data_IF_541259490382
#
_entry.id   IF_541259490382
#
_cell.length_a   1.000
_cell.length_b   1.000
_cell.length_c   1.000
_cell.angle_alpha   90.00
_cell.angle_beta   90.00
_cell.angle_gamma   90.00
#
_symmetry.space_group_name_H-M   'P 1'
#
loop_
_entity.id
_entity.type
_entity.pdbx_description
1 polymer ?
#
# COMPACT_ATOMS: atom_id res chain seq x y z
N UNK A 1 11.53 26.38 14.04
CA UNK A 1 11.27 26.36 15.47
C UNK A 1 11.17 24.57 16.03
N UNK A 2 13.06 24.26 16.21
CA UNK A 2 13.16 23.30 16.67
C UNK A 2 13.20 23.20 17.52
N UNK A 3 11.94 22.54 18.65
CA UNK A 3 12.45 22.12 20.03
C UNK A 3 12.91 20.65 20.05
N UNK A 4 13.54 20.38 20.98
CA UNK A 4 14.28 19.87 21.52
C UNK A 4 14.00 19.33 23.01
N UNK A 5 13.41 18.53 23.10
CA UNK A 5 12.88 17.75 24.30
C UNK A 5 13.15 16.36 24.56
N UNK A 6 14.74 16.07 24.92
CA UNK A 6 14.78 14.96 25.78
C UNK A 6 15.24 16.13 27.16
N UNK A 7 14.53 15.70 28.35
CA UNK A 7 14.52 16.68 29.65
C UNK A 7 15.88 15.64 30.33
N UNK A 8 16.93 16.62 30.43
CA UNK A 8 18.37 16.45 30.67
C UNK A 8 18.37 16.82 32.17
N UNK A 9 18.88 15.43 32.67
CA UNK A 9 18.81 15.70 33.86
C UNK A 9 20.74 15.76 33.74
N UNK A 10 21.18 16.97 33.97
CA UNK A 10 23.09 16.93 34.24
C UNK A 10 23.28 16.17 35.20
N UNK A 11 24.46 15.49 35.42
CA UNK A 11 25.02 14.90 36.05
C UNK A 11 26.42 14.94 35.39
N UNK A 12 27.43 15.93 35.26
CA UNK A 12 28.62 15.85 34.69
C UNK A 12 29.33 14.84 35.57
N UNK A 13 29.40 13.62 35.07
CA UNK A 13 30.79 12.57 35.36
C UNK A 13 31.59 11.85 34.29
N UNK A 14 32.31 12.01 34.22
CA UNK A 14 33.69 11.53 33.12
C UNK A 14 33.71 9.90 33.48
N UNK A 15 32.20 8.76 32.82
CA UNK A 15 32.29 7.56 33.37
C UNK A 15 32.72 6.63 32.41
N UNK A 16 33.47 5.81 33.08
CA UNK A 16 33.60 4.55 31.75
C UNK A 16 32.29 3.69 31.67
N UNK A 17 32.39 3.30 30.94
CA UNK A 17 31.26 2.56 30.61
C UNK A 17 30.94 1.81 31.73
N UNK A 18 29.53 1.81 32.52
CA UNK A 18 28.82 1.09 33.26
C UNK A 18 28.38 0.35 32.71
N UNK A 19 28.19 -0.83 33.22
CA UNK A 19 26.81 -2.20 33.27
C UNK A 19 25.79 -1.57 33.15
N UNK A 20 24.81 -2.31 32.35
CA UNK A 20 23.42 -2.18 31.90
C UNK A 20 22.79 -1.61 33.31
N UNK A 21 21.85 -0.51 34.21
CA UNK A 21 21.37 -0.26 34.85
C UNK A 21 19.70 -0.90 34.81
N UNK A 22 19.16 -1.21 35.85
CA UNK A 22 17.53 -1.67 35.58
C UNK A 22 16.83 -0.35 35.27
N UNK A 23 17.69 0.72 35.55
CA UNK A 23 16.33 1.93 35.26
C UNK A 23 16.50 1.94 33.33
N UNK A 24 17.51 1.46 32.27
CA UNK A 24 17.47 1.43 30.83
C UNK A 24 17.14 0.77 30.54
N UNK A 25 16.37 -0.53 31.30
CA UNK A 25 15.67 -1.42 30.54
C UNK A 25 14.58 -1.21 30.71
N UNK A 26 13.96 -0.48 32.18
CA UNK A 26 12.72 -0.06 32.25
C UNK A 26 12.55 1.13 31.13
N UNK A 27 13.27 1.89 30.41
CA UNK A 27 13.28 3.42 29.90
C UNK A 27 12.95 2.66 28.54
N UNK A 28 13.78 1.69 27.86
CA UNK A 28 13.83 1.08 26.95
C UNK A 28 12.39 0.07 26.59
N UNK A 29 11.59 -0.38 27.64
CA UNK A 29 10.56 -1.17 27.65
C UNK A 29 9.52 0.14 27.00
N UNK A 30 9.45 1.27 28.27
CA UNK A 30 8.70 2.26 28.21
C UNK A 30 7.99 2.83 27.04
N UNK A 31 9.57 2.98 26.12
CA UNK A 31 9.94 3.53 24.85
C UNK A 31 8.86 2.95 23.92
N UNK A 32 9.14 1.43 24.20
CA UNK A 32 8.63 0.65 23.28
C UNK A 32 7.18 0.01 23.63
N UNK A 33 6.58 0.16 24.19
CA UNK A 33 5.44 0.23 24.59
C UNK A 33 4.75 1.57 23.93
N UNK A 34 5.22 2.98 23.99
CA UNK A 34 4.61 4.23 23.40
C UNK A 34 4.20 3.71 22.02
N UNK A 35 5.04 2.95 21.65
CA UNK A 35 4.74 3.19 20.06
C UNK A 35 4.44 1.41 19.78
N UNK A 36 3.75 0.78 20.49
CA UNK A 36 2.78 -0.57 20.37
C UNK A 36 4.17 -1.90 20.18
N UNK A 37 5.17 -1.95 20.95
CA UNK A 37 6.26 -2.89 20.40
C UNK A 37 6.46 -3.32 22.11
N UNK A 38 5.70 -4.52 22.33
CA UNK A 38 5.64 -5.23 23.90
C UNK A 38 6.87 -5.86 24.04
N UNK A 39 7.75 -6.09 24.64
CA UNK A 39 8.76 -6.76 25.28
C UNK A 39 8.53 -7.84 25.45
N UNK A 40 9.00 -8.30 24.36
CA UNK A 40 9.58 -10.15 24.23
C UNK A 40 10.41 -10.72 25.13
N UNK A 41 10.49 -9.68 26.14
CA UNK A 41 12.30 -10.37 27.03
C UNK A 41 11.69 -10.03 28.07
N UNK A 42 12.35 -11.53 29.15
CA UNK A 42 11.75 -11.52 30.55
C UNK A 42 13.46 -11.42 30.94
N UNK A 43 14.43 -11.02 29.99
CA UNK A 43 15.83 -10.33 30.60
C UNK A 43 16.41 -10.07 29.14
N UNK A 44 17.19 -9.08 29.35
CA UNK A 44 17.50 -8.41 28.13
C UNK A 44 19.02 -9.32 27.85
N UNK A 45 19.04 -10.37 27.03
CA UNK A 45 19.84 -10.99 26.53
C UNK A 45 20.11 -10.16 25.23
N UNK A 46 21.41 -11.31 24.34
CA UNK A 46 21.59 -10.01 23.29
C UNK A 46 20.61 -10.58 22.15
N UNK A 47 20.19 -12.29 22.56
CA UNK A 47 19.35 -12.23 20.88
C UNK A 47 17.53 -11.62 21.05
N UNK A 48 17.18 -11.31 22.49
CA UNK A 48 16.32 -10.59 22.54
C UNK A 48 15.99 -9.45 22.22
N UNK A 49 17.06 -8.84 22.74
CA UNK A 49 17.90 -7.31 22.19
C UNK A 49 17.69 -7.17 21.17
N UNK A 50 18.12 -8.07 20.08
CA UNK A 50 18.36 -7.68 18.28
C UNK A 50 16.84 -7.86 17.97
N UNK A 51 16.43 -9.14 18.66
CA UNK A 51 14.46 -8.52 17.99
C UNK A 51 14.17 -7.38 18.23
N UNK A 52 14.46 -7.00 19.62
CA UNK A 52 13.01 -6.26 20.30
C UNK A 52 14.01 -5.11 19.76
N UNK A 53 14.63 -4.28 19.06
CA UNK A 53 15.53 -3.50 18.52
C UNK A 53 14.85 -3.50 16.92
N UNK A 54 15.44 -4.78 16.40
CA UNK A 54 14.53 -4.59 15.02
C UNK A 54 13.44 -4.84 15.08
N UNK A 55 12.21 -4.66 15.99
CA UNK A 55 10.57 -4.58 15.52
C UNK A 55 10.63 -2.85 16.66
N UNK A 56 11.33 -2.55 16.87
CA UNK A 56 11.40 -0.98 17.40
C UNK A 56 11.67 0.09 15.97
N UNK A 57 12.75 -0.87 15.07
CA UNK A 57 13.12 0.35 14.26
C UNK A 57 12.38 -0.11 12.96
N UNK A 58 12.13 -1.32 12.37
CA UNK A 58 12.18 -2.06 11.47
C UNK A 58 10.26 -2.52 11.78
N UNK A 59 9.51 -2.50 12.29
CA UNK A 59 8.44 -3.51 12.53
C UNK A 59 8.45 -4.67 12.50
N UNK A 60 7.08 -4.99 12.44
CA UNK A 60 7.03 -6.45 12.03
C UNK A 60 5.94 -6.07 10.52
N UNK A 61 5.84 -7.55 10.12
CA UNK A 61 5.24 -7.20 8.78
C UNK A 61 3.76 -7.39 9.15
N UNK A 62 2.78 -6.10 8.28
CA UNK A 62 1.11 -6.34 8.46
C UNK A 62 0.78 -7.87 8.54
N UNK A 63 -0.54 -7.59 9.50
CA UNK A 63 -1.42 -8.65 9.12
C UNK A 63 -2.02 -8.95 7.94
N UNK A 64 -2.17 -10.07 7.74
CA UNK A 64 -3.19 -10.70 6.03
C UNK A 64 -2.50 -9.88 5.07
N UNK A 65 -1.12 -9.84 5.14
CA UNK A 65 0.11 -10.00 4.05
C UNK A 65 -0.32 -11.10 3.10
N UNK A 66 -1.00 -11.14 1.89
CA UNK A 66 -1.47 -12.42 0.90
C UNK A 66 0.19 -12.85 0.22
N UNK A 67 0.96 -11.60 -0.34
CA UNK A 67 1.83 -11.99 -0.95
C UNK A 67 2.76 -10.71 -0.62
N UNK A 68 4.47 -11.56 -0.59
CA UNK A 68 5.67 -10.83 -0.67
C UNK A 68 6.39 -10.66 -1.93
N UNK A 69 6.15 -10.01 -2.34
CA UNK A 69 7.01 -10.10 -4.18
C UNK A 69 7.76 -8.95 -3.91
N UNK A 70 8.22 -8.03 -3.06
CA UNK A 70 9.59 -7.36 -2.92
C UNK A 70 10.12 -7.47 -1.52
N UNK A 71 11.60 -7.04 -2.02
CA UNK A 71 12.27 -7.40 -1.10
C UNK A 71 12.57 -7.11 -0.17
N UNK A 72 12.91 -7.04 1.49
CA UNK A 72 12.80 -6.50 2.84
C UNK A 72 14.56 -6.44 3.17
N UNK A 73 14.65 -5.09 3.34
CA UNK A 73 16.14 -4.97 4.00
C UNK A 73 16.43 -4.29 5.47
N UNK A 74 17.04 -4.98 6.36
CA UNK A 74 17.02 -4.60 7.25
C UNK A 74 18.93 -4.33 7.36
N UNK A 75 19.09 -3.10 8.21
CA UNK A 75 20.59 -2.69 8.52
C UNK A 75 20.92 -3.33 9.86
N UNK A 76 21.26 -5.22 9.73
CA UNK A 76 21.60 -5.46 10.59
C UNK A 76 22.80 -5.54 11.90
N UNK A 77 23.93 -4.45 11.15
CA UNK A 77 24.82 -3.91 11.33
C UNK A 77 24.62 -2.94 12.23
N UNK A 78 23.77 -1.63 12.00
CA UNK A 78 23.40 -1.01 12.99
C UNK A 78 22.09 -1.59 14.35
N UNK A 79 21.82 -2.38 13.75
CA UNK A 79 20.41 -3.28 14.93
C UNK A 79 21.71 -3.98 15.91
N UNK A 80 22.56 -4.58 15.78
CA UNK A 80 23.93 -5.42 16.38
C UNK A 80 25.04 -4.41 16.77
N UNK A 81 24.88 -3.08 16.42
CA UNK A 81 25.86 -1.82 17.56
C UNK A 81 24.69 -1.63 18.58
N UNK A 82 23.45 -1.28 18.14
CA UNK A 82 22.49 -0.87 19.03
C UNK A 82 22.56 -1.71 20.26
N UNK A 83 22.27 -3.20 20.30
CA UNK A 83 22.02 -4.32 20.70
C UNK A 83 23.58 -4.03 21.39
N UNK A 84 24.72 -3.86 21.30
CA UNK A 84 26.06 -3.98 22.38
C UNK A 84 26.17 -2.65 23.08
N UNK A 85 25.64 -1.70 22.22
CA UNK A 85 25.59 -0.67 23.21
C UNK A 85 24.77 -0.66 24.69
N UNK A 86 23.56 -1.31 24.14
CA UNK A 86 22.65 -1.33 25.15
C UNK A 86 23.22 -2.20 26.15
N UNK A 87 23.63 -3.42 25.74
CA UNK A 87 23.95 -4.35 27.26
C UNK A 87 25.63 -3.66 27.32
N UNK A 88 25.85 -2.97 26.62
CA UNK A 88 27.55 -2.24 27.67
C UNK A 88 27.21 -1.15 28.69
N UNK A 89 26.03 -0.49 28.22
CA UNK A 89 25.59 0.83 28.84
C UNK A 89 26.12 2.04 28.54
N UNK A 90 26.15 1.55 27.24
CA UNK A 90 26.39 2.69 26.34
C UNK A 90 25.41 4.13 25.71
N UNK A 91 25.83 5.06 25.79
CA UNK A 91 24.49 5.44 25.34
C UNK A 91 24.04 5.32 23.81
N UNK A 92 22.91 4.65 23.83
CA UNK A 92 22.33 4.17 23.04
C UNK A 92 20.99 4.66 22.45
N UNK A 93 20.54 5.81 23.07
CA UNK A 93 19.55 6.72 22.58
C UNK A 93 19.95 7.46 21.29
N UNK A 94 20.86 8.19 21.03
CA UNK A 94 21.56 8.97 19.67
C UNK A 94 21.03 7.82 18.35
N UNK A 95 21.77 6.58 18.85
CA UNK A 95 22.07 5.63 17.70
C UNK A 95 20.48 4.87 17.05
N UNK A 96 19.23 4.95 18.42
CA UNK A 96 17.84 4.79 18.38
C UNK A 96 17.09 5.82 17.29
N UNK A 97 17.46 6.96 17.88
CA UNK A 97 16.76 7.92 17.09
C UNK A 97 17.34 7.94 15.70
N UNK A 98 18.48 7.93 15.72
CA UNK A 98 18.89 7.93 14.10
C UNK A 98 18.77 6.73 12.82
N UNK A 99 17.71 5.97 13.73
CA UNK A 99 17.20 4.61 13.28
C UNK A 99 15.69 4.81 13.14
N UNK A 100 14.83 5.72 13.58
CA UNK A 100 13.43 5.82 13.72
C UNK A 100 13.02 5.94 12.18
N UNK A 101 11.63 5.88 11.64
CA UNK A 101 11.20 5.66 10.94
C UNK A 101 11.40 7.61 10.28
N UNK A 102 11.77 8.05 9.58
CA UNK A 102 12.03 9.48 9.03
C UNK A 102 10.35 10.01 8.34
N UNK A 103 9.44 9.21 8.21
CA UNK A 103 8.34 9.64 7.60
C UNK A 103 7.65 10.39 8.40
N UNK A 104 7.49 11.80 8.44
CA UNK A 104 6.28 12.56 8.76
C UNK A 104 5.16 12.27 9.69
N UNK A 105 4.10 11.36 9.39
CA UNK A 105 2.99 10.76 9.86
C UNK A 105 3.68 9.76 10.82
N UNK A 106 4.73 9.10 10.59
CA UNK A 106 4.94 8.22 11.75
C UNK A 106 5.28 9.62 12.99
N UNK A 107 6.11 9.96 13.09
CA UNK A 107 6.68 11.44 14.16
C UNK A 107 5.36 11.87 14.65
N UNK A 108 4.40 12.48 13.60
CA UNK A 108 3.05 12.82 14.18
C UNK A 108 2.16 11.88 14.55
N UNK A 109 2.64 10.52 14.38
CA UNK A 109 1.30 9.67 15.51
C UNK A 109 1.96 9.51 16.93
N UNK A 110 3.47 9.46 16.64
CA UNK A 110 3.80 9.00 18.09
C UNK A 110 4.15 9.85 18.83
N UNK A 111 3.87 11.41 18.16
CA UNK A 111 3.76 12.49 19.34
C UNK A 111 2.38 12.03 19.95
N UNK A 112 1.68 11.97 19.08
CA UNK A 112 -0.02 11.57 19.54
C UNK A 112 0.00 10.45 20.79
N UNK A 113 0.50 9.95 20.40
CA UNK A 113 0.09 8.70 20.83
C UNK A 113 1.02 8.89 22.63
N UNK A 114 2.48 9.40 22.80
CA UNK A 114 2.83 10.09 23.93
C UNK A 114 1.93 11.05 24.60
N UNK A 115 1.12 12.09 24.24
CA UNK A 115 -0.05 13.02 24.65
C UNK A 115 -0.55 11.72 24.98
N UNK A 116 -0.99 10.87 24.55
CA UNK A 116 -2.48 9.80 24.97
C UNK A 116 -2.35 8.69 26.37
N UNK A 117 -0.89 8.79 26.06
CA UNK A 117 -0.30 7.99 28.02
C UNK A 117 -0.22 9.20 29.04
N UNK A 118 -0.15 9.89 28.96
CA UNK A 118 0.18 10.96 29.87
C UNK A 118 -1.60 12.00 30.20
N UNK A 119 -1.91 11.87 29.26
CA UNK A 119 -3.75 12.30 29.46
C UNK A 119 -4.84 11.65 29.32
N UNK A 120 -5.11 11.00 30.63
CA UNK A 120 -6.43 10.25 30.94
C UNK A 120 -7.03 10.21 30.18
N UNK A 121 -7.33 11.50 29.55
CA UNK A 121 -8.92 12.33 29.19
C UNK A 121 -9.02 12.82 27.92
N UNK A 122 -8.03 11.32 27.36
CA UNK A 122 -8.46 11.08 25.20
C UNK A 122 -9.12 9.50 25.14
N UNK A 123 -9.94 9.06 25.71
CA UNK A 123 -11.25 8.03 25.23
C UNK A 123 -12.15 8.63 24.54
N UNK A 124 -12.49 8.86 23.02
CA UNK A 124 -13.65 8.22 22.69
C UNK A 124 -13.63 8.01 21.25
N UNK A 125 -12.71 8.14 20.32
CA UNK A 125 -12.59 7.51 18.89
C UNK A 125 -11.97 7.24 18.18
N UNK A 126 -10.21 7.49 18.49
CA UNK A 126 -9.08 6.49 18.36
C UNK A 126 -8.64 5.52 19.26
N UNK A 127 -8.21 3.94 19.15
CA UNK A 127 -8.12 2.95 19.91
C UNK A 127 -6.32 2.66 19.79
N UNK A 128 -5.51 2.84 20.93
CA UNK A 128 -4.47 3.03 20.85
C UNK A 128 -3.17 1.56 20.13
N UNK A 129 -4.60 0.89 19.82
CA UNK A 129 -3.82 -0.58 19.02
C UNK A 129 -3.99 0.10 17.47
N UNK A 130 -5.25 0.86 17.26
CA UNK A 130 -5.33 1.11 16.03
C UNK A 130 -3.86 2.48 15.44
N UNK A 131 -3.54 2.81 16.59
CA UNK A 131 -2.32 4.29 16.42
C UNK A 131 -1.11 3.17 16.08
N UNK A 132 -0.93 1.81 16.96
CA UNK A 132 0.56 0.71 17.02
C UNK A 132 0.25 0.13 15.80
N UNK A 133 -0.62 -0.46 14.74
CA UNK A 133 -0.47 -0.49 14.25
C UNK A 133 -0.20 0.26 12.91
N UNK A 134 -0.49 1.29 12.79
CA UNK A 134 -0.29 2.22 11.91
C UNK A 134 1.32 2.70 11.98
N UNK A 135 1.54 2.79 13.48
CA UNK A 135 3.23 3.00 13.87
C UNK A 135 3.92 2.00 12.99
N UNK A 136 3.29 0.95 13.07
CA UNK A 136 4.11 -0.67 13.02
C UNK A 136 4.13 -0.73 11.47
N UNK A 137 3.24 -0.10 10.25
CA UNK A 137 2.87 -0.36 8.94
C UNK A 137 4.44 0.91 8.24
N UNK A 138 4.61 1.99 9.39
CA UNK A 138 5.12 3.02 9.20
C UNK A 138 6.50 2.30 9.70
N UNK A 139 7.20 1.75 10.71
CA UNK A 139 8.34 1.38 10.62
C UNK A 139 8.96 0.09 9.63
N UNK A 140 7.66 -0.47 9.03
CA UNK A 140 7.86 -1.86 8.20
C UNK A 140 8.33 -1.12 6.98
N UNK A 141 7.62 -0.14 6.35
CA UNK A 141 8.20 0.69 5.51
C UNK A 141 9.12 0.97 4.96
N UNK A 142 10.02 0.58 6.35
CA UNK A 142 11.43 1.19 5.85
C UNK A 142 12.56 -0.03 5.48
N UNK A 143 11.37 -1.01 5.65
CA UNK A 143 12.13 -2.04 5.08
C UNK A 143 12.65 -2.23 3.75
N UNK A 144 12.11 -1.38 2.85
CA UNK A 144 12.05 -1.29 1.30
C UNK A 144 12.91 -0.17 1.08
N UNK A 145 14.19 -0.40 0.79
CA UNK A 145 15.37 0.58 -0.09
C UNK A 145 15.01 1.02 -0.99
N UNK A 146 14.16 1.36 -2.01
CA UNK A 146 13.65 1.46 -3.44
C UNK A 146 13.76 3.28 -3.47
N UNK A 147 14.39 3.66 -4.56
CA UNK A 147 14.09 5.71 -4.39
C UNK A 147 12.56 5.90 -4.36
N UNK A 148 11.73 5.22 -5.03
CA UNK A 148 10.30 5.77 -4.56
C UNK A 148 9.33 4.35 -4.40
N UNK A 149 8.62 4.52 -3.67
CA UNK A 149 7.45 3.50 -3.22
C UNK A 149 6.10 3.44 -3.46
N UNK A 150 4.76 2.65 -4.44
CA UNK A 150 3.73 3.32 -4.21
C UNK A 150 2.90 2.64 -2.70
N UNK A 151 2.14 3.32 -2.24
CA UNK A 151 1.70 2.91 -1.10
C UNK A 151 -0.11 3.16 -1.24
N UNK A 152 -0.50 1.82 -1.35
CA UNK A 152 -2.28 2.12 -1.37
C UNK A 152 -2.61 1.01 -0.18
N UNK A 153 -3.60 2.49 0.36
CA UNK A 153 -4.11 2.72 1.77
C UNK A 153 -5.17 2.17 1.51
N UNK A 154 -5.84 0.67 1.94
CA UNK A 154 -6.83 -0.04 1.52
C UNK A 154 -8.06 0.55 1.90
N UNK A 155 -8.64 0.90 3.37
CA UNK A 155 -9.55 1.34 3.68
C UNK A 155 -9.73 2.75 3.18
N UNK A 156 -8.91 3.67 3.38
CA UNK A 156 -8.59 5.36 3.00
C UNK A 156 -8.86 5.15 1.37
N UNK A 157 -8.80 4.45 0.80
CA UNK A 157 -9.16 4.30 -0.93
C UNK A 157 -8.34 5.38 -1.05
N UNK A 158 -6.51 5.15 -0.99
CA UNK A 158 -5.66 6.29 -0.98
C UNK A 158 -4.64 6.03 -2.48
N UNK A 159 -3.70 6.38 -2.62
CA UNK A 159 -2.32 6.23 -2.99
C UNK A 159 -1.31 7.05 -3.15
N UNK A 160 -0.27 7.13 -2.48
CA UNK A 160 0.60 7.68 -2.34
C UNK A 160 1.97 7.12 -3.22
N UNK A 161 2.79 7.82 -3.55
CA UNK A 161 4.26 7.66 -3.93
C UNK A 161 4.91 8.30 -3.13
N UNK A 162 5.97 7.64 -2.34
CA UNK A 162 6.76 8.07 -1.21
C UNK A 162 8.17 7.77 -1.41
N UNK A 163 9.11 8.81 -1.66
CA UNK A 163 10.82 8.64 -1.44
C UNK A 163 11.18 7.70 0.28
N UNK A 164 12.39 7.80 -0.11
CA UNK A 164 13.04 6.81 1.16
C UNK A 164 12.66 7.76 2.88
N UNK A 165 12.28 9.03 2.77
CA UNK A 165 12.34 10.03 3.69
C UNK A 165 10.88 10.13 4.34
N UNK A 166 10.10 9.68 2.89
CA UNK A 166 8.56 9.06 4.21
C UNK A 166 7.54 10.68 3.44
N UNK A 167 8.79 11.39 2.39
CA UNK A 167 8.00 12.56 1.56
C UNK A 167 6.93 12.10 0.81
N UNK A 168 5.67 12.45 0.71
CA UNK A 168 4.68 12.28 -0.86
C UNK A 168 5.17 13.00 -1.69
N UNK A 169 5.79 11.91 -2.85
CA UNK A 169 5.60 13.30 -4.38
C UNK A 169 4.67 12.82 -4.90
N UNK A 170 3.26 12.42 -4.87
CA UNK A 170 2.08 12.20 -5.36
C UNK A 170 1.22 11.30 -4.54
N UNK A 171 0.02 12.23 -4.29
CA UNK A 171 -1.35 12.06 -3.68
C UNK A 171 -2.50 11.69 -4.78
N UNK A 172 -3.22 10.50 -4.83
CA UNK A 172 -4.28 10.04 -5.74
C UNK A 172 -5.24 9.40 -5.06
N UNK A 173 -6.33 9.54 -5.50
CA UNK A 173 -7.48 8.89 -5.04
C UNK A 173 -7.73 7.21 -5.77
N UNK A 174 -7.99 6.18 -4.77
CA UNK A 174 -7.96 5.31 -5.59
C UNK A 174 -9.33 4.52 -5.49
N UNK A 175 -9.72 3.83 -6.54
CA UNK A 175 -10.92 2.60 -6.39
C UNK A 175 -10.51 1.48 -5.83
N UNK A 176 -10.41 0.47 -5.01
CA UNK A 176 -10.77 -0.90 -4.61
C UNK A 176 -11.66 -1.59 -4.57
N UNK A 177 -11.41 -3.05 -3.90
CA UNK A 177 -12.51 -4.13 -4.72
C UNK A 177 -13.40 -3.34 -3.29
N UNK A 178 -14.61 -4.45 -3.99
CA UNK A 178 -15.92 -4.47 -2.76
C UNK A 178 -16.03 -5.30 -1.68
N UNK A 179 -16.62 -5.29 -0.61
CA UNK A 179 -16.86 -6.77 0.21
C UNK A 179 -16.69 -7.91 -0.55
N UNK A 180 -17.00 -8.58 -1.22
CA UNK A 180 -17.46 -9.33 -1.60
C UNK A 180 -16.12 -9.67 -2.96
N UNK A 181 -15.56 -9.07 -3.37
CA UNK A 181 -14.42 -9.15 -3.91
C UNK A 181 -13.27 -8.74 -3.49
N UNK A 182 -12.53 -8.58 -2.65
CA UNK A 182 -11.71 -7.53 -1.76
C UNK A 182 -10.27 -7.66 -2.37
N UNK A 183 -9.54 -6.42 -2.61
CA UNK A 183 -8.50 -6.28 -3.34
C UNK A 183 -7.68 -6.67 -1.54
N UNK A 184 -6.92 -8.20 -2.00
CA UNK A 184 -5.97 -8.18 -1.16
C UNK A 184 -4.55 -7.51 -0.49
N UNK A 185 -4.26 -7.37 0.83
CA UNK A 185 -2.90 -6.82 1.30
C UNK A 185 -2.03 -7.78 0.48
N UNK A 186 -0.58 -7.13 -0.16
CA UNK A 186 0.20 -7.80 -0.84
C UNK A 186 1.48 -6.50 -0.95
N UNK A 187 2.73 -7.15 -1.16
CA UNK A 187 4.05 -6.13 -1.98
C UNK A 187 3.77 -6.53 -3.23
N UNK A 188 4.06 -6.16 -4.43
CA UNK A 188 4.47 -6.73 -5.58
C UNK A 188 5.62 -5.53 -6.64
N UNK A 189 5.91 -5.33 -7.58
CA UNK A 189 7.17 -4.42 -8.46
C UNK A 189 5.79 -4.01 -9.10
N UNK A 190 6.07 -3.07 -10.10
CA UNK A 190 5.44 -2.42 -10.77
C UNK A 190 6.41 -2.31 -12.32
N UNK A 191 6.35 -3.32 -12.91
CA UNK A 191 7.49 -3.34 -13.72
C UNK A 191 7.36 -2.32 -15.32
N UNK A 192 6.18 -2.06 -15.37
CA UNK A 192 5.72 -1.37 -16.74
C UNK A 192 4.37 -0.65 -16.30
N UNK A 193 4.04 0.63 -17.63
CA UNK A 193 2.47 0.87 -17.95
C UNK A 193 2.56 0.29 -19.70
N UNK A 194 1.07 -0.01 -19.47
CA UNK A 194 0.86 0.19 -21.05
C UNK A 194 -0.44 0.62 -21.50
N UNK A 195 0.03 1.68 -22.69
CA UNK A 195 -0.89 2.63 -22.67
C UNK A 195 -2.07 1.80 -23.94
N UNK A 196 -2.93 2.67 -24.14
CA UNK A 196 -3.93 2.25 -24.66
C UNK A 196 -4.24 0.36 -24.64
N UNK A 197 -4.65 0.00 -23.07
CA UNK A 197 -4.63 -1.80 -23.12
C UNK A 197 -6.08 -2.18 -23.91
N UNK A 198 -6.01 -3.60 -24.03
CA UNK A 198 -7.32 -4.44 -23.92
C UNK A 198 -7.63 -4.52 -22.56
N UNK A 199 -8.83 -5.09 -22.53
CA UNK A 199 -9.37 -5.27 -21.26
C UNK A 199 -9.99 -6.83 -21.57
N UNK A 200 -9.11 -7.70 -21.38
CA UNK A 200 -9.24 -9.84 -21.14
C UNK A 200 -10.54 -9.15 -20.09
N UNK A 201 -11.59 -9.68 -20.50
CA UNK A 201 -12.00 -9.98 -19.19
C UNK A 201 -11.90 -11.15 -18.20
N UNK A 202 -12.06 -10.90 -17.10
CA UNK A 202 -11.79 -11.94 -16.14
C UNK A 202 -12.81 -13.13 -16.39
N UNK A 203 -12.27 -14.45 -16.40
CA UNK A 203 -13.49 -15.28 -16.66
C UNK A 203 -14.42 -15.38 -15.52
N UNK A 204 -14.63 -15.03 -14.44
CA UNK A 204 -15.08 -14.96 -13.01
C UNK A 204 -16.37 -13.48 -13.96
N UNK A 205 -15.95 -12.66 -13.76
CA UNK A 205 -16.68 -11.52 -14.56
C UNK A 205 -17.63 -12.32 -15.99
N UNK A 206 -17.41 -12.35 -16.44
CA UNK A 206 -17.58 -13.07 -17.86
C UNK A 206 -18.99 -14.00 -17.88
N UNK A 207 -18.55 -15.05 -16.58
CA UNK A 207 -19.45 -15.97 -16.26
C UNK A 207 -20.52 -15.36 -15.11
N UNK A 208 -20.04 -14.71 -14.51
CA UNK A 208 -21.06 -14.44 -13.12
C UNK A 208 -21.93 -13.26 -13.61
N UNK A 209 -21.50 -12.06 -14.63
CA UNK A 209 -21.97 -11.23 -14.75
C UNK A 209 -22.55 -10.61 -15.92
N UNK A 210 -21.23 -10.95 -17.07
CA UNK A 210 -21.84 -10.53 -18.74
C UNK A 210 -22.75 -11.85 -19.32
N UNK A 211 -22.13 -12.61 -18.88
CA UNK A 211 -23.08 -14.05 -19.60
C UNK A 211 -24.03 -14.28 -19.74
N UNK A 212 -25.05 -13.94 -18.38
CA UNK A 212 -26.36 -13.58 -17.95
C UNK A 212 -27.47 -12.55 -18.79
N UNK A 213 -26.58 -11.29 -19.15
CA UNK A 213 -27.14 -10.61 -19.48
C UNK A 213 -27.02 -10.26 -21.22
N UNK A 214 -25.68 -11.46 -21.92
CA UNK A 214 -25.58 -11.54 -23.49
C UNK A 214 -26.26 -12.46 -23.64
N UNK A 215 -26.84 -13.34 -22.87
CA UNK A 215 -27.75 -15.09 -23.34
C UNK A 215 -29.06 -13.82 -23.51
N UNK A 216 -29.88 -12.72 -23.18
CA UNK A 216 -30.59 -12.28 -23.23
C UNK A 216 -31.00 -11.32 -24.09
N UNK A 217 -29.50 -10.54 -24.79
CA UNK A 217 -29.85 -9.94 -25.92
C UNK A 217 -28.05 -9.77 -26.32
N UNK A 218 -27.37 -11.20 -27.32
CA UNK A 218 -26.35 -10.80 -27.02
C UNK A 218 -25.74 -9.50 -28.23
N UNK A 219 -26.04 -9.08 -28.99
CA UNK A 219 -25.73 -8.35 -30.22
C UNK A 219 -25.91 -6.90 -29.60
N UNK A 220 -27.11 -6.50 -28.70
CA UNK A 220 -27.17 -5.26 -27.84
C UNK A 220 -25.99 -4.70 -27.13
N UNK A 221 -25.76 -6.41 -26.18
CA UNK A 221 -24.83 -6.23 -25.24
C UNK A 221 -23.59 -6.45 -25.47
N UNK A 222 -23.37 -7.23 -26.59
CA UNK A 222 -21.89 -7.16 -26.72
C UNK A 222 -21.36 -5.33 -27.32
N UNK A 223 -22.54 -4.90 -28.38
CA UNK A 223 -22.13 -3.38 -28.61
C UNK A 223 -22.32 -2.46 -27.58
N UNK A 224 -22.99 -2.45 -26.42
CA UNK A 224 -23.47 -1.58 -25.60
C UNK A 224 -21.85 -1.64 -24.74
N UNK A 225 -21.24 -2.67 -24.19
CA UNK A 225 -20.14 -2.95 -23.52
C UNK A 225 -18.99 -3.12 -24.60
N UNK A 226 -19.05 -2.75 -25.95
CA UNK A 226 -18.15 -2.23 -26.90
C UNK A 226 -16.89 -4.09 -26.80
N UNK A 227 -17.81 -5.25 -26.71
CA UNK A 227 -17.43 -6.84 -26.05
C UNK A 227 -16.70 -7.01 -27.86
N UNK A 228 -15.99 -7.80 -27.58
CA UNK A 228 -15.01 -8.65 -29.06
C UNK A 228 -15.45 -10.39 -28.47
N UNK A 229 -15.45 -10.97 -29.01
CA UNK A 229 -15.38 -12.25 -28.57
C UNK A 229 -14.13 -12.91 -29.20
N UNK A 230 -13.64 -13.35 -28.61
CA UNK A 230 -12.33 -14.07 -28.71
C UNK A 230 -12.31 -15.81 -28.78
N UNK A 231 -11.82 -16.46 -29.54
CA UNK A 231 -11.69 -18.01 -29.46
C UNK A 231 -10.41 -18.37 -28.98
N UNK A 232 -10.25 -19.53 -29.02
CA UNK A 232 -8.89 -20.53 -28.30
C UNK A 232 -7.44 -20.01 -28.95
N UNK A 233 -7.68 -19.68 -30.14
CA UNK A 233 -6.35 -19.47 -31.17
C UNK A 233 -6.22 -17.67 -30.77
N UNK A 234 -7.27 -17.03 -30.03
CA UNK A 234 -7.17 -15.59 -30.23
C UNK A 234 -7.81 -14.44 -31.56
N UNK A 235 -8.67 -15.38 -32.02
CA UNK A 235 -9.24 -14.60 -32.96
C UNK A 235 -10.50 -14.09 -32.72
N UNK A 236 -11.06 -12.84 -33.37
CA UNK A 236 -12.40 -12.37 -33.14
C UNK A 236 -13.01 -13.05 -34.20
N UNK A 237 -14.05 -13.48 -33.03
CA UNK A 237 -14.81 -14.37 -33.87
C UNK A 237 -16.49 -13.67 -34.36
N UNK A 238 -17.54 -13.79 -34.76
CA UNK A 238 -19.03 -13.40 -35.14
C UNK A 238 -19.67 -13.83 -34.19
N UNK A 239 -20.46 -12.97 -33.34
CA UNK A 239 -21.36 -13.25 -32.20
C UNK A 239 -22.73 -14.16 -32.71
N UNK A 240 -22.70 -13.61 -33.77
CA UNK A 240 -24.33 -14.54 -34.72
C UNK A 240 -24.19 -16.63 -34.76
N UNK A 241 -22.45 -17.02 -34.71
CA UNK A 241 -22.05 -18.24 -34.44
C UNK A 241 -21.80 -18.65 -33.62
N UNK A 242 -22.18 -18.11 -32.38
CA UNK A 242 -21.63 -18.26 -30.95
C UNK A 242 -23.19 -19.05 -30.15
N UNK A 243 -22.64 -19.97 -29.71
CA UNK A 243 -23.38 -20.65 -28.89
C UNK A 243 -23.25 -20.01 -27.45
N UNK A 244 -23.99 -19.15 -27.03
CA UNK A 244 -24.03 -18.50 -25.64
C UNK A 244 -24.66 -19.40 -24.65
N UNK A 245 -24.88 -20.54 -24.40
CA UNK A 245 -25.43 -22.08 -23.79
C UNK A 245 -24.54 -22.91 -23.53
N UNK A 246 -23.33 -22.77 -24.21
CA UNK A 246 -22.29 -23.76 -24.21
C UNK A 246 -21.86 -23.30 -22.87
N UNK A 247 -21.36 -24.88 -22.40
CA UNK A 247 -21.20 -25.66 -21.13
C UNK A 247 -19.84 -26.29 -21.48
N UNK A 248 -18.48 -26.32 -20.84
CA UNK A 248 -18.23 -25.08 -20.56
C UNK A 248 -18.29 -24.26 -21.54
N UNK A 249 -18.31 -22.52 -21.25
CA UNK A 249 -18.30 -21.52 -22.73
C UNK A 249 -17.04 -21.15 -22.89
N UNK A 250 -16.49 -21.49 -24.10
CA UNK A 250 -14.86 -21.83 -24.84
C UNK A 250 -14.72 -20.92 -25.35
N UNK A 251 -14.94 -19.70 -25.04
CA UNK A 251 -14.81 -17.85 -25.46
C UNK A 251 -14.18 -16.97 -24.57
N UNK A 252 -13.51 -16.39 -24.74
CA UNK A 252 -13.20 -15.18 -24.06
C UNK A 252 -13.91 -13.81 -24.56
N UNK A 253 -14.65 -12.77 -23.61
CA UNK A 253 -14.75 -11.57 -23.69
C UNK A 253 -13.15 -10.41 -23.97
N UNK A 254 -13.52 -9.54 -24.22
CA UNK A 254 -11.98 -8.60 -24.84
C UNK A 254 -12.74 -7.18 -25.00
N UNK A 255 -12.41 -6.40 -24.17
CA UNK A 255 -12.63 -4.92 -24.58
C UNK A 255 -11.72 -4.45 -25.47
N UNK A 256 -11.97 -3.80 -26.66
CA UNK A 256 -11.37 -2.83 -27.66
C UNK A 256 -10.59 -1.84 -26.59
N UNK A 257 -9.32 -1.34 -27.22
CA UNK A 257 -8.68 -0.10 -27.03
C UNK A 257 -9.86 1.87 -26.83
N UNK A 258 -9.65 2.16 -26.03
CA UNK A 258 -10.54 3.59 -26.63
C UNK A 258 -11.15 4.37 -25.12
N UNK A 259 -11.45 4.70 -25.16
CA UNK A 259 -11.93 5.97 -24.24
C UNK A 259 -13.45 5.17 -23.09
N UNK A 260 -14.10 4.17 -23.76
CA UNK A 260 -14.83 3.69 -23.33
C UNK A 260 -14.54 2.66 -22.91
N UNK A 261 -12.99 2.00 -22.85
CA UNK A 261 -12.34 1.12 -22.02
C UNK A 261 -12.43 0.82 -20.58
N UNK A 262 -13.03 -0.13 -19.95
CA UNK A 262 -12.90 -0.40 -18.71
C UNK A 262 -11.77 0.03 -17.63
N UNK A 263 -10.65 0.00 -18.38
CA UNK A 263 -9.40 -0.18 -17.59
C UNK A 263 -8.58 1.33 -17.90
N UNK A 264 -9.37 2.07 -19.22
CA UNK A 264 -8.95 3.68 -19.48
C UNK A 264 -7.54 3.65 -20.21
N UNK A 265 -7.20 4.15 -20.06
CA UNK A 265 -5.74 4.74 -21.53
C UNK A 265 -4.80 3.54 -20.88
N UNK A 266 -4.12 3.89 -19.13
CA UNK A 266 -3.20 2.86 -18.68
C UNK A 266 -3.25 1.90 -17.95
N UNK A 267 -3.02 1.21 -17.97
CA UNK A 267 -2.75 0.22 -17.51
C UNK A 267 -1.13 -0.33 -16.38
N UNK A 268 -1.04 -0.34 -15.26
CA UNK A 268 0.16 -0.55 -14.69
C UNK A 268 0.53 -2.22 -14.45
N UNK A 269 1.46 -2.86 -14.92
CA UNK A 269 1.71 -3.97 -14.77
C UNK A 269 1.84 -4.42 -13.36
N UNK A 270 1.57 -5.26 -12.30
CA UNK A 270 1.97 -5.55 -11.06
C UNK A 270 3.00 -6.66 -10.88
N UNK A 271 3.68 -7.71 -10.92
CA UNK A 271 4.11 -8.94 -10.67
C UNK A 271 3.73 -9.45 -9.31
N UNK A 272 2.88 -9.82 -9.28
CA UNK A 272 1.67 -10.05 -8.59
C UNK A 272 1.04 -11.49 -8.53
N UNK A 273 0.62 -12.76 -7.75
CA UNK A 273 -0.01 -13.64 -7.97
C UNK A 273 -1.78 -13.86 -8.53
N UNK A 274 -2.29 -12.41 -8.20
CA UNK A 274 -3.87 -12.02 -8.17
C UNK A 274 -4.48 -11.56 -9.42
N UNK A 275 -3.59 -11.77 -10.58
CA UNK A 275 -4.34 -10.72 -11.65
C UNK A 275 -4.50 -9.41 -11.00
N UNK A 276 -3.86 -8.84 -10.26
CA UNK A 276 -4.29 -7.35 -9.75
C UNK A 276 -3.27 -6.53 -10.89
N UNK A 277 -3.90 -5.32 -11.10
CA UNK A 277 -3.25 -4.28 -11.56
C UNK A 277 -3.74 -2.53 -11.39
N UNK A 278 -2.69 -2.00 -11.39
CA UNK A 278 -2.90 -0.14 -11.28
C UNK A 278 -3.54 0.07 -12.54
N UNK A 279 -4.99 0.72 -12.74
CA UNK A 279 -4.93 1.03 -13.70
C UNK A 279 -6.12 2.78 -14.01
N UNK A 280 -6.44 2.98 -15.14
CA UNK A 280 -7.05 4.45 -15.20
C UNK A 280 -8.74 3.19 -15.37
N UNK A 281 -9.55 4.51 -15.91
CA UNK A 281 -11.06 4.02 -15.73
C UNK A 281 -11.52 5.02 -16.89
N UNK A 282 -12.76 4.30 -17.42
CA UNK A 282 -13.57 5.58 -17.96
C UNK A 282 -14.66 6.05 -17.00
N UNK A 283 -14.84 5.40 -15.88
CA UNK A 283 -15.68 5.91 -14.67
C UNK A 283 -15.10 6.96 -13.73
N UNK A 284 -14.50 7.71 -14.08
CA UNK A 284 -13.97 8.81 -13.48
C UNK A 284 -14.64 9.57 -12.25
N UNK A 285 -16.16 9.51 -12.51
CA UNK A 285 -16.71 10.62 -11.99
C UNK A 285 -17.13 9.85 -10.61
N UNK A 286 -16.79 8.38 -10.35
CA UNK A 286 -16.17 7.28 -9.49
C UNK A 286 -15.19 7.95 -8.01
N UNK A 287 -14.51 8.62 -8.46
CA UNK A 287 -13.41 9.25 -7.33
C UNK A 287 -14.40 10.12 -6.60
N UNK A 288 -15.12 10.70 -6.88
CA UNK A 288 -15.77 11.92 -5.82
C UNK A 288 -16.86 11.30 -4.91
N UNK A 289 -16.70 10.30 -4.93
CA UNK A 289 -17.52 9.05 -3.79
C UNK A 289 -16.75 9.09 -2.32
N UNK A 290 -17.64 9.08 -1.37
CA UNK A 290 -17.18 9.11 -0.36
C UNK A 290 -16.25 7.73 0.03
N UNK A 291 -17.59 6.44 -0.45
CA UNK A 291 -16.66 5.31 -0.33
C UNK A 291 -16.40 4.54 -1.96
N UNK A 292 -15.14 4.21 -2.22
CA UNK A 292 -14.61 3.65 -3.47
C UNK A 292 -14.20 2.42 -3.34
N UNK A 293 -14.78 1.38 -2.35
CA UNK A 293 -14.57 -0.03 -2.57
C UNK A 293 -16.12 -0.46 -3.25
N UNK A 294 -15.23 0.02 -4.76
CA UNK A 294 -16.53 -0.61 -5.80
C UNK A 294 -15.88 -1.22 -6.99
N UNK A 295 -14.29 -2.05 -6.64
CA UNK A 295 -14.22 -2.97 -8.06
C UNK A 295 -13.91 -4.13 -7.67
N UNK A 296 -13.76 -5.15 -8.70
CA UNK A 296 -13.43 -6.10 -8.62
C UNK A 296 -12.09 -6.76 -8.11
N UNK A 297 -11.10 -5.74 -7.23
CA UNK A 297 -10.11 -6.59 -6.83
C UNK A 297 -9.34 -5.72 -7.26
N UNK A 298 -9.06 -5.00 -9.00
CA UNK A 298 -7.80 -4.18 -9.25
C UNK A 298 -8.19 -2.66 -8.71
N UNK A 299 -7.39 -2.44 -8.58
CA UNK A 299 -7.23 -0.65 -8.61
C UNK A 299 -7.33 0.28 -9.34
N UNK A 300 -8.43 1.13 -9.56
CA UNK A 300 -8.31 2.53 -10.03
C UNK A 300 -7.73 3.67 -9.29
N UNK A 301 -7.13 4.26 -10.36
CA UNK A 301 -6.31 5.42 -9.98
C UNK A 301 -6.49 6.67 -10.47
N UNK A 302 -6.95 7.92 -9.52
CA UNK A 302 -7.69 9.06 -10.50
C UNK A 302 -6.49 9.62 -11.10
N UNK A 303 -5.14 9.60 -10.95
CA UNK A 303 -4.38 10.40 -11.49
C UNK A 303 -3.16 9.61 -12.03
N UNK A 304 -3.52 8.56 -13.11
CA UNK A 304 -2.61 7.56 -13.70
C UNK A 304 -1.43 8.30 -14.78
N UNK A 305 -2.02 9.56 -15.35
CA UNK A 305 -0.75 10.04 -15.81
C UNK A 305 0.19 10.90 -14.96
N UNK A 306 0.16 10.94 -13.93
CA UNK A 306 1.08 11.21 -13.12
C UNK A 306 1.77 10.95 -12.57
N UNK A 307 0.78 9.47 -12.24
CA UNK A 307 1.90 8.12 -11.56
C UNK A 307 2.81 7.98 -12.81
N UNK A 308 2.36 7.58 -13.46
CA UNK A 308 3.39 7.16 -15.24
C UNK A 308 4.48 8.17 -15.10
N UNK A 309 4.15 9.35 -15.37
CA UNK A 309 5.27 10.57 -15.25
C UNK A 309 6.43 10.25 -14.23
N UNK A 310 5.72 10.51 -12.96
CA UNK A 310 6.92 9.93 -11.87
C UNK A 310 7.53 8.58 -12.05
N UNK A 311 6.45 7.82 -12.30
CA UNK A 311 7.47 6.56 -12.08
C UNK A 311 8.60 6.59 -13.73
N UNK A 312 8.39 7.38 -14.45
CA UNK A 312 9.13 7.17 -15.38
C UNK A 312 10.58 8.06 -15.52
N UNK A 313 10.44 9.45 -14.25
CA UNK A 313 10.98 9.98 -14.09
C UNK A 313 11.37 11.18 -15.32
N UNK A 314 10.34 11.46 -16.62
CA UNK A 314 9.80 12.87 -16.81
C UNK A 314 8.44 12.49 -17.42
N UNK A 315 8.36 13.83 -18.35
CA UNK A 315 7.11 13.79 -18.96
C UNK A 315 6.48 13.21 -20.02
N UNK A 316 5.52 12.48 -19.96
CA UNK A 316 5.86 11.41 -21.21
C UNK A 316 4.47 11.93 -21.82
N UNK A 317 3.40 12.14 -20.60
CA UNK A 317 2.40 11.79 -21.07
C UNK A 317 1.44 13.71 -20.29
N UNK A 318 0.84 13.93 -21.13
CA UNK A 318 0.06 15.21 -21.00
C UNK A 318 -0.78 15.36 -20.51
N UNK A 319 -1.87 16.40 -19.96
CA UNK A 319 -2.95 16.23 -19.31
C UNK A 319 -4.10 15.96 -20.52
N UNK A 320 -4.10 16.08 -21.91
CA UNK A 320 -5.16 15.60 -22.84
C UNK A 320 -4.83 13.96 -22.99
N UNK A 321 -4.07 13.74 -22.34
CA UNK A 321 -3.99 11.89 -22.53
C UNK A 321 -4.65 11.22 -22.86
N UNK A 322 -5.50 11.76 -21.58
CA UNK A 322 -7.14 10.98 -20.82
C UNK A 322 -7.79 11.16 -21.67
N UNK A 323 -7.80 12.08 -22.50
CA UNK A 323 -9.07 12.30 -23.30
C UNK A 323 -8.87 12.47 -25.13
N UNK A 324 -7.92 11.85 -25.30
CA UNK A 324 -7.00 12.15 -27.11
C UNK A 324 -7.94 10.77 -27.27
N UNK A 325 -7.97 9.72 -26.88
CA UNK A 325 -8.85 8.75 -27.25
C UNK A 325 -8.34 8.26 -28.87
N UNK A 326 -7.36 8.28 -29.51
CA UNK A 326 -7.31 8.18 -31.05
C UNK A 326 -8.18 6.65 -31.87
N UNK A 327 -8.44 7.20 -32.61
CA UNK A 327 -8.87 6.06 -33.54
C UNK A 327 -7.52 5.05 -34.11
N UNK A 328 -7.67 3.72 -33.90
CA UNK A 328 -6.83 2.74 -34.00
C UNK A 328 -6.19 2.45 -33.02
N UNK A 329 -5.46 3.01 -32.26
CA UNK A 329 -5.02 3.20 -31.04
C UNK A 329 -4.23 1.33 -30.81
N UNK A 330 -3.05 1.22 -30.85
CA UNK A 330 -2.58 -0.38 -29.95
C UNK A 330 -2.12 0.06 -28.96
N UNK A 331 -2.08 -1.17 -27.98
CA UNK A 331 -1.62 -1.49 -27.03
C UNK A 331 -0.15 -0.91 -27.39
N UNK A 332 0.60 -0.69 -26.11
CA UNK A 332 1.82 -0.48 -26.39
C UNK A 332 2.58 -0.48 -24.66
N UNK A 333 3.06 -1.73 -24.61
CA UNK A 333 4.21 -1.46 -23.34
C UNK A 333 5.17 -0.47 -22.83
N UNK A 334 5.73 -0.24 -22.18
CA UNK A 334 6.67 1.02 -21.87
C UNK A 334 7.29 0.61 -20.14
N UNK A 335 8.42 0.33 -20.40
CA UNK A 335 9.27 -0.71 -19.27
C UNK A 335 9.72 0.60 -18.26
N UNK A 336 9.37 0.72 -17.25
CA UNK A 336 10.11 1.51 -16.04
C UNK A 336 11.52 1.64 -16.06
N UNK A 337 12.27 2.62 -15.98
CA UNK A 337 13.43 2.22 -15.81
C UNK A 337 14.36 1.19 -14.70
N UNK A 338 13.97 1.24 -13.10
CA UNK A 338 13.71 0.62 -12.51
C UNK A 338 12.33 0.10 -12.00
N UNK A 339 12.03 -1.20 -11.86
CA UNK A 339 10.63 -2.17 -11.18
C UNK A 339 11.05 -0.59 -9.76
N UNK A 340 9.47 -0.38 -9.41
CA UNK A 340 9.08 0.48 -8.27
C UNK A 340 8.36 -0.58 -7.43
N UNK A 341 8.31 -0.76 -6.28
CA UNK A 341 7.96 -1.43 -5.05
C UNK A 341 6.01 -0.86 -5.06
N UNK A 342 5.06 -1.71 -4.89
CA UNK A 342 3.78 -1.52 -5.17
C UNK A 342 3.50 -2.30 -3.49
N UNK A 343 3.24 -1.21 -2.65
CA UNK A 343 2.84 -1.84 -0.88
C UNK A 343 1.81 -1.54 -1.13
N UNK A 344 0.36 -2.65 -0.65
CA UNK A 344 -0.95 -2.34 -0.65
C UNK A 344 -1.22 -2.87 1.07
N UNK A 345 -1.51 -1.57 2.13
CA UNK A 345 -2.25 -2.01 2.72
C UNK A 345 -2.88 -1.62 3.72
N UNK A 346 -3.20 -2.31 4.91
CA UNK A 346 -4.96 -2.20 5.25
C UNK A 346 -4.75 -1.30 6.55
N UNK A 347 -4.70 -0.24 6.37
CA UNK A 347 -4.42 0.53 8.03
C UNK A 347 -5.50 1.35 8.12
N UNK A 348 -6.77 0.90 9.49
CA UNK A 348 -7.94 1.84 9.28
C UNK A 348 -7.79 2.71 10.11
N UNK A 349 -6.28 3.60 10.29
CA UNK A 349 -5.94 4.50 10.85
C UNK A 349 -4.95 5.36 10.16
N UNK A 350 -4.86 6.76 9.60
CA UNK A 350 -3.76 7.19 8.61
C UNK A 350 -3.93 9.05 8.99
N UNK A 351 -2.76 9.32 8.97
CA UNK A 351 -2.83 11.13 8.27
C UNK A 351 -3.35 10.90 7.23
N UNK A 352 -4.16 11.98 6.99
CA UNK A 352 -5.07 12.49 5.17
C UNK A 352 -4.27 13.12 4.56
N UNK A 353 -4.44 13.91 3.47
CA UNK A 353 -3.90 14.90 3.06
C UNK A 353 -4.44 16.39 3.33
N UNK A 354 -4.89 16.30 4.59
CA UNK A 354 -4.70 17.52 5.58
C UNK A 354 -4.05 17.86 6.66
N UNK A 355 -3.36 16.67 6.75
CA UNK A 355 -2.51 16.29 7.90
C UNK A 355 -3.42 16.10 9.18
N UNK A 356 -4.36 15.55 9.05
CA UNK A 356 -4.98 15.25 10.51
C UNK A 356 -5.38 13.59 10.27
N UNK A 357 -5.04 13.19 11.72
CA UNK A 357 -5.68 11.91 12.00
C UNK A 357 -6.93 11.26 11.71
N UNK A 358 -7.24 10.57 10.73
CA UNK A 358 -8.27 9.57 10.62
C UNK A 358 -8.51 7.87 10.61
N UNK A 359 -9.93 8.08 10.98
CA UNK A 359 -10.18 6.76 11.21
C UNK A 359 -11.05 6.17 9.74
N UNK A 360 -10.51 5.61 9.19
CA UNK A 360 -11.30 5.08 8.14
C UNK A 360 -12.37 3.89 8.27
N UNK A 361 -13.22 3.63 7.58
CA UNK A 361 -14.28 2.43 7.95
C UNK A 361 -13.77 0.81 7.60
N UNK A 362 -13.81 0.05 8.39
CA UNK A 362 -13.01 -1.14 8.31
C UNK A 362 -13.40 -2.06 7.20
N UNK A 363 -13.42 -1.83 5.85
CA UNK A 363 -15.02 -1.83 4.45
C UNK A 363 -14.59 -3.21 4.12
N UNK A 364 -13.81 -4.19 4.97
CA UNK A 364 -13.45 -5.80 4.78
C UNK A 364 -13.88 -6.20 6.28
N UNK A 365 -13.63 -5.68 7.13
CA UNK A 365 -14.15 -6.14 8.64
C UNK A 365 -12.70 -7.16 8.85
N UNK A 366 -11.56 -6.44 8.38
CA UNK A 366 -9.58 -7.28 8.89
C UNK A 366 -9.34 -6.88 9.80
N UNK A 367 -9.48 -5.42 10.30
CA UNK A 367 -9.16 -4.96 11.62
C UNK A 367 -9.77 -5.81 12.97
N UNK A 368 -11.12 -6.38 12.98
CA UNK A 368 -11.58 -6.44 13.71
C UNK A 368 -11.33 -8.16 14.43
N UNK A 369 -10.83 -9.02 13.16
CA UNK A 369 -10.90 -10.45 13.56
C UNK A 369 -9.85 -11.26 14.06
N UNK A 370 -9.98 -11.54 15.32
CA UNK A 370 -8.89 -12.22 16.27
C UNK A 370 -8.47 -13.87 15.00
N UNK A 371 -7.25 -13.40 15.31
CA UNK A 371 -6.64 -15.02 14.62
C UNK A 371 -7.36 -16.53 14.31
#
# INVERSE_FOLDING_TARGET
MRYRWCIVWIILASGTARAQVAGDWLRLRQYGQTIGVDSLCAEPDEACLTRYFTQIVYGRRPRRLGYQGVAERIDTSRISRLTQQFRTGADWCPLLDSLESPDPAYRQLKEYCQRCLIDDYMTDSLTLEQVWETLNTYRWLNRFSASRRVVVNLPSATLRVIDPAGQTLLHSRVIVGKPATPTPSFTAEISSVVVYPYWNVPRSIMINEMLPAIRKNPVATLDALKLQVIDASGRVVDPAGVNWLARPFPYRLRQSTGCDNALGLLKFNLDNPYDIYLHDTNARRLFTRSNRSLSHGCVRVEKPIHLANLLLGYTRFGPSFLTSCPTNASPKSIRFPEPVPVIVVYNVLDIDESNAIRVYRDVYGWWRLPL
#
